data_IF_229208507371
#
_entry.id   IF_229208507371
#
_cell.length_a   1.000
_cell.length_b   1.000
_cell.length_c   1.000
_cell.angle_alpha   90.00
_cell.angle_beta   90.00
_cell.angle_gamma   90.00
#
_symmetry.space_group_name_H-M   'P 1'
#
loop_
_entity.id
_entity.type
_entity.pdbx_description
1 polymer ?
#
# COMPACT_ATOMS: atom_id res chain seq x y z
N UNK A 1 -34.83 8.92 0.39
CA UNK A 1 -34.40 9.44 -1.44
C UNK A 1 -33.52 8.35 -0.93
N UNK A 2 -33.23 7.16 -2.34
CA UNK A 2 -32.00 6.67 -2.42
C UNK A 2 -30.60 7.61 -3.27
N UNK A 3 -29.46 8.19 -2.42
CA UNK A 3 -28.71 8.54 -3.47
C UNK A 3 -28.69 7.24 -4.74
N UNK A 4 -28.39 7.43 -5.85
CA UNK A 4 -28.15 7.84 -7.14
C UNK A 4 -26.60 6.93 -7.13
N UNK A 5 -26.35 5.55 -7.36
CA UNK A 5 -25.04 5.16 -7.27
C UNK A 5 -23.74 5.68 -7.50
N UNK A 6 -24.04 6.45 -8.63
CA UNK A 6 -23.14 7.86 -8.80
C UNK A 6 -22.72 8.64 -7.90
N UNK A 7 -23.92 9.19 -7.39
CA UNK A 7 -23.29 10.02 -5.89
C UNK A 7 -22.64 9.62 -4.75
N UNK A 8 -23.01 8.26 -4.77
CA UNK A 8 -21.94 7.34 -3.25
C UNK A 8 -20.87 7.07 -4.39
N UNK A 9 -20.39 6.76 -5.29
CA UNK A 9 -19.02 6.95 -5.68
C UNK A 9 -18.50 8.16 -5.92
N UNK A 10 -19.03 8.98 -6.20
CA UNK A 10 -18.28 10.26 -5.98
C UNK A 10 -17.84 10.53 -4.30
N UNK A 11 -18.94 10.28 -3.66
CA UNK A 11 -18.47 10.53 -2.30
C UNK A 11 -17.67 9.70 -1.45
N UNK A 12 -17.34 8.21 -2.24
CA UNK A 12 -16.91 7.47 -1.15
C UNK A 12 -14.82 7.93 -1.84
N UNK A 13 -14.86 8.01 -3.29
CA UNK A 13 -13.77 8.72 -3.96
C UNK A 13 -13.43 9.94 -3.08
N UNK A 14 -14.44 11.31 -3.04
CA UNK A 14 -13.87 12.12 -2.14
C UNK A 14 -13.16 11.95 -1.28
N UNK A 15 -13.89 10.91 -0.19
CA UNK A 15 -13.29 10.52 1.34
C UNK A 15 -11.71 9.89 0.91
N UNK A 16 -11.93 9.21 0.28
CA UNK A 16 -10.65 7.94 -0.21
C UNK A 16 -9.62 9.68 -0.08
N UNK A 17 -9.58 9.82 -1.36
CA UNK A 17 -9.15 11.37 -1.63
C UNK A 17 -8.43 12.11 -0.68
N UNK A 18 -9.37 12.70 0.19
CA UNK A 18 -9.15 13.39 1.70
C UNK A 18 -7.97 12.53 2.31
N UNK A 19 -8.19 11.49 2.91
CA UNK A 19 -7.64 10.21 3.83
C UNK A 19 -6.27 10.04 3.14
N UNK A 20 -6.13 9.96 2.08
CA UNK A 20 -4.77 10.22 1.35
C UNK A 20 -3.58 11.06 1.30
N UNK A 21 -4.78 12.40 1.02
CA UNK A 21 -4.25 14.04 1.22
C UNK A 21 -3.72 14.39 2.53
N UNK A 22 -5.03 13.86 3.77
CA UNK A 22 -4.23 14.04 5.42
C UNK A 22 -3.78 13.50 6.23
N UNK A 23 -3.59 11.70 5.87
CA UNK A 23 -3.21 10.95 7.03
C UNK A 23 -4.11 10.45 7.54
N UNK A 24 -3.70 10.90 9.26
CA UNK A 24 -4.22 9.67 10.06
C UNK A 24 -5.86 10.44 10.64
N UNK A 25 -6.41 11.83 10.24
CA UNK A 25 -7.75 12.01 11.03
C UNK A 25 -8.57 11.76 10.11
N UNK A 26 -8.80 10.15 9.97
CA UNK A 26 -10.23 9.59 8.77
C UNK A 26 -11.79 9.78 9.50
N UNK A 27 -11.21 10.14 11.45
CA UNK A 27 -13.15 10.97 11.73
C UNK A 27 -13.10 11.97 11.01
N UNK A 28 -12.48 13.06 10.75
CA UNK A 28 -12.64 14.13 9.96
C UNK A 28 -13.17 14.05 8.42
N UNK A 29 -12.76 12.81 7.75
CA UNK A 29 -12.91 12.45 7.01
C UNK A 29 -14.15 12.66 6.12
N UNK A 30 -14.85 10.96 7.06
CA UNK A 30 -16.16 10.97 6.84
C UNK A 30 -16.44 9.74 8.48
N UNK A 31 -17.72 10.49 9.47
CA UNK A 31 -18.02 10.17 10.54
C UNK A 31 -18.22 8.30 10.45
N UNK A 32 -17.59 7.62 11.17
CA UNK A 32 -18.20 6.51 11.20
C UNK A 32 -19.73 5.55 10.59
N UNK A 33 -20.97 6.15 11.63
CA UNK A 33 -22.14 6.30 11.14
C UNK A 33 -22.62 6.34 9.37
N UNK A 34 -21.61 7.13 8.69
CA UNK A 34 -21.99 7.50 7.58
C UNK A 34 -20.95 6.40 6.53
N UNK A 35 -20.19 5.50 7.31
CA UNK A 35 -19.56 4.82 6.30
C UNK A 35 -19.70 3.55 6.24
N UNK A 36 -20.31 3.39 8.25
CA UNK A 36 -21.23 2.11 7.85
C UNK A 36 -22.41 1.77 6.92
N UNK A 37 -23.23 3.00 7.35
CA UNK A 37 -24.60 3.43 6.32
C UNK A 37 -24.07 3.24 4.55
N UNK A 38 -22.68 3.26 4.18
CA UNK A 38 -22.39 3.54 2.99
C UNK A 38 -21.83 1.78 2.45
N UNK A 39 -21.42 1.32 3.80
CA UNK A 39 -21.31 -0.38 3.89
C UNK A 39 -22.72 -0.88 3.36
N UNK A 40 -23.44 -0.58 4.17
CA UNK A 40 -24.73 -1.41 3.74
C UNK A 40 -25.82 -1.05 2.57
N UNK A 41 -25.43 0.15 1.86
CA UNK A 41 -25.39 0.80 0.61
C UNK A 41 -25.29 -0.10 -0.28
N UNK A 42 -23.64 -0.02 -0.41
CA UNK A 42 -23.51 -0.59 -1.18
C UNK A 42 -21.75 -1.58 -0.92
N UNK A 43 -21.94 -2.72 -0.27
CA UNK A 43 -20.99 -3.82 0.37
C UNK A 43 -20.82 -4.27 -0.93
N UNK A 44 -20.27 -4.15 -2.51
CA UNK A 44 -19.53 -4.43 -3.48
C UNK A 44 -18.57 -3.44 -3.65
N UNK A 45 -18.50 -2.34 -3.05
CA UNK A 45 -18.20 -1.07 -3.74
C UNK A 45 -16.48 -1.38 -2.78
N UNK A 46 -15.40 -1.59 -3.56
CA UNK A 46 -14.34 -1.46 -3.17
C UNK A 46 -13.21 0.01 -2.06
N UNK A 47 -13.91 0.70 -2.88
CA UNK A 47 -13.26 1.84 -2.18
C UNK A 47 -13.88 2.22 -0.49
N UNK A 48 -15.29 1.87 -0.54
CA UNK A 48 -15.25 1.22 0.69
C UNK A 48 -15.08 0.53 1.79
N UNK A 49 -14.52 -0.58 1.19
CA UNK A 49 -13.69 -1.40 1.85
C UNK A 49 -12.06 -0.80 2.31
N UNK A 50 -11.84 0.00 1.54
CA UNK A 50 -10.15 0.65 1.73
C UNK A 50 -10.63 1.57 2.94
N UNK A 51 -11.82 2.61 2.74
CA UNK A 51 -11.62 3.35 4.04
C UNK A 51 -12.21 2.50 5.45
N UNK A 52 -13.00 1.41 5.61
CA UNK A 52 -12.93 0.62 6.44
C UNK A 52 -11.19 -0.21 6.82
N UNK A 53 -10.65 -0.53 6.27
CA UNK A 53 -9.27 -1.02 6.28
C UNK A 53 -8.34 0.46 6.94
N UNK A 54 -8.55 1.69 6.45
CA UNK A 54 -7.95 2.40 7.12
C UNK A 54 -8.58 3.07 8.34
N UNK A 55 -9.85 3.03 8.83
CA UNK A 55 -10.13 3.28 9.77
C UNK A 55 -9.77 1.98 10.95
N UNK A 56 -10.07 0.64 10.84
CA UNK A 56 -9.27 -0.36 11.45
C UNK A 56 -7.68 -0.55 11.68
N UNK A 57 -6.85 0.49 10.56
CA UNK A 57 -5.80 0.82 11.07
C UNK A 57 -5.64 1.68 12.10
N UNK A 58 -6.38 2.25 11.93
CA UNK A 58 -6.64 3.92 13.22
C UNK A 58 -6.67 3.33 14.30
N UNK A 59 -7.81 2.50 14.39
CA UNK A 59 -8.01 1.82 15.58
C UNK A 59 -7.74 1.03 16.24
N UNK A 60 -6.41 0.23 15.55
CA UNK A 60 -5.48 -0.63 16.09
C UNK A 60 -6.39 -2.09 15.72
N UNK A 61 -7.18 -1.98 15.07
CA UNK A 61 -8.20 -3.71 15.14
C UNK A 61 -7.44 -4.05 13.66
N UNK A 62 -6.41 -5.03 14.16
CA UNK A 62 -5.47 -6.31 13.62
C UNK A 62 -6.86 -6.92 12.49
N UNK A 63 -7.54 -7.67 13.15
CA UNK A 63 -8.85 -8.66 12.56
C UNK A 63 -9.90 -7.58 11.57
N UNK A 64 -10.37 -6.78 11.75
CA UNK A 64 -11.17 -6.02 10.85
C UNK A 64 -10.43 -5.25 9.91
N UNK A 65 -8.79 -4.62 9.74
CA UNK A 65 -8.17 -4.12 9.11
C UNK A 65 -7.97 -5.31 7.78
N UNK A 66 -7.52 -6.25 8.58
CA UNK A 66 -7.34 -7.32 7.32
C UNK A 66 -8.60 -7.73 6.63
N UNK A 67 -9.26 -8.29 7.16
CA UNK A 67 -11.00 -8.42 6.83
C UNK A 67 -11.32 -7.51 5.53
N UNK A 68 -11.27 -6.00 6.05
CA UNK A 68 -11.31 -5.19 4.84
C UNK A 68 -10.42 -4.92 3.45
N UNK A 69 -9.45 -5.23 4.15
CA UNK A 69 -8.41 -5.55 2.97
C UNK A 69 -8.51 -6.46 2.10
N UNK A 70 -9.13 -7.79 2.32
CA UNK A 70 -8.69 -8.74 1.59
C UNK A 70 -10.62 -8.37 0.82
N UNK A 71 -11.64 -8.20 1.69
CA UNK A 71 -12.74 -7.48 0.91
C UNK A 71 -12.60 -6.36 -0.23
N UNK A 72 -11.56 -5.22 0.20
CA UNK A 72 -11.51 -4.56 -0.96
C UNK A 72 -10.71 -5.48 -2.26
N UNK A 73 -9.71 -6.19 -2.45
CA UNK A 73 -9.18 -7.11 -3.37
C UNK A 73 -10.24 -7.57 -4.45
N UNK A 74 -11.05 -8.26 -3.19
CA UNK A 74 -11.66 -9.22 -3.80
C UNK A 74 -12.86 -8.17 -4.66
N UNK A 75 -13.59 -7.28 -4.20
CA UNK A 75 -14.55 -6.57 -4.86
C UNK A 75 -13.67 -5.91 -5.86
N UNK A 76 -12.65 -5.78 -5.74
CA UNK A 76 -11.75 -4.97 -7.42
C UNK A 76 -11.48 -6.16 -8.70
N UNK A 77 -11.64 -7.30 -7.82
CA UNK A 77 -11.46 -8.28 -8.74
C UNK A 77 -12.43 -8.57 -9.42
N UNK A 78 -13.79 -8.81 -8.98
CA UNK A 78 -14.65 -8.81 -10.11
C UNK A 78 -15.18 -7.49 -10.85
N UNK A 79 -15.10 -6.50 -10.17
CA UNK A 79 -15.43 -5.56 -11.49
C UNK A 79 -14.89 -5.44 -12.53
N UNK A 80 -13.49 -6.16 -12.72
CA UNK A 80 -12.91 -6.26 -14.24
C UNK A 80 -13.27 -7.31 -14.86
N UNK A 81 -13.86 -8.49 -14.66
CA UNK A 81 -14.25 -9.67 -15.19
C UNK A 81 -15.72 -9.15 -16.08
N UNK A 82 -16.33 -8.07 -15.15
CA UNK A 82 -17.82 -7.77 -16.30
C UNK A 82 -17.26 -6.41 -17.35
N UNK A 83 -16.23 -5.93 -17.06
CA UNK A 83 -16.16 -4.89 -18.36
C UNK A 83 -15.19 -5.93 -19.35
N UNK A 84 -14.18 -6.91 -19.52
CA UNK A 84 -13.47 -7.94 -20.21
C UNK A 84 -15.12 -8.60 -21.08
N UNK A 85 -15.98 -8.72 -20.87
CA UNK A 85 -17.28 -9.54 -21.16
C UNK A 85 -17.82 -8.44 -22.09
N UNK A 86 -17.78 -7.50 -22.48
CA UNK A 86 -18.37 -6.67 -23.09
C UNK A 86 -17.84 -6.02 -24.49
N UNK A 87 -16.60 -6.25 -24.89
CA UNK A 87 -16.39 -6.17 -26.07
C UNK A 87 -15.02 -6.56 -26.88
N UNK A 88 -15.51 -7.51 -27.33
CA UNK A 88 -14.11 -7.75 -28.92
C UNK A 88 -12.89 -8.01 -28.22
N UNK A 89 -12.27 -8.98 -28.66
CA UNK A 89 -11.08 -9.42 -28.70
C UNK A 89 -10.08 -10.70 -27.96
N UNK A 90 -10.91 -11.34 -28.24
CA UNK A 90 -10.59 -12.53 -27.41
C UNK A 90 -8.71 -12.93 -26.69
N UNK A 91 -7.93 -12.84 -27.93
CA UNK A 91 -6.52 -13.15 -27.30
C UNK A 91 -5.60 -11.87 -26.57
N UNK A 92 -5.96 -10.64 -26.83
CA UNK A 92 -5.40 -9.27 -26.11
C UNK A 92 -5.88 -9.33 -25.17
N UNK A 93 -7.63 -9.82 -24.50
CA UNK A 93 -7.93 -9.42 -23.34
C UNK A 93 -7.66 -10.48 -22.77
N UNK A 94 -7.12 -11.90 -22.73
CA UNK A 94 -6.56 -12.56 -21.70
C UNK A 94 -5.28 -12.02 -21.03
N UNK A 95 -4.54 -11.51 -21.84
CA UNK A 95 -3.42 -11.41 -21.84
C UNK A 95 -3.34 -10.05 -20.73
N UNK A 96 -4.15 -9.07 -21.10
CA UNK A 96 -4.07 -7.76 -20.12
C UNK A 96 -4.83 -7.91 -18.65
N UNK A 97 -5.93 -8.85 -19.04
CA UNK A 97 -6.66 -9.75 -18.16
C UNK A 97 -5.68 -10.20 -16.76
N UNK A 98 -4.49 -10.91 -17.08
CA UNK A 98 -3.83 -11.52 -16.55
C UNK A 98 -2.86 -10.95 -15.84
N UNK A 99 -2.27 -9.98 -16.76
CA UNK A 99 -1.27 -8.74 -15.89
C UNK A 99 -1.94 -7.88 -14.90
N UNK A 100 -2.79 -7.37 -15.18
CA UNK A 100 -3.60 -6.60 -14.00
C UNK A 100 -4.17 -7.55 -12.72
N UNK A 101 -4.51 -8.85 -12.83
CA UNK A 101 -4.32 -9.68 -12.22
C UNK A 101 -3.21 -9.71 -10.89
N UNK A 102 -2.05 -9.98 -11.90
CA UNK A 102 -0.65 -9.82 -11.33
C UNK A 102 -0.13 -8.46 -10.66
N UNK A 103 -0.42 -7.34 -11.23
CA UNK A 103 -0.23 -5.96 -10.72
C UNK A 103 -1.26 -5.87 -9.31
N UNK A 104 -2.95 -6.30 -9.49
CA UNK A 104 -3.24 -6.57 -7.93
C UNK A 104 -2.81 -7.49 -7.14
N UNK A 105 -2.18 -8.62 -7.54
CA UNK A 105 -1.56 -9.48 -6.43
C UNK A 105 -0.69 -8.68 -5.28
N UNK A 106 0.91 -8.24 -6.10
CA UNK A 106 1.68 -7.41 -6.18
C UNK A 106 1.06 -6.35 -5.06
N UNK A 107 0.18 -5.70 -5.60
CA UNK A 107 -0.45 -4.22 -4.76
C UNK A 107 -0.91 -4.96 -3.37
N UNK A 108 -1.58 -6.06 -3.25
CA UNK A 108 -2.27 -6.83 -2.26
C UNK A 108 -1.29 -7.47 -1.59
N UNK A 109 -0.21 -7.83 -1.38
CA UNK A 109 0.67 -8.52 -0.74
C UNK A 109 1.49 -7.48 -0.38
N UNK A 110 1.98 -6.02 -0.77
CA UNK A 110 2.51 -4.87 -0.22
C UNK A 110 1.62 -4.60 0.90
N UNK A 111 0.25 -4.08 0.75
CA UNK A 111 -0.60 -3.71 1.88
C UNK A 111 -1.07 -4.61 2.13
N UNK A 112 -1.24 -5.76 2.39
CA UNK A 112 -0.52 -6.94 3.54
C UNK A 112 0.45 -6.64 4.15
N UNK A 113 1.58 -6.52 3.78
CA UNK A 113 2.96 -5.91 4.13
C UNK A 113 3.17 -4.95 5.27
N UNK A 114 2.40 -3.80 4.58
CA UNK A 114 2.33 -2.26 5.43
C UNK A 114 1.15 -2.79 6.41
N UNK A 115 -0.12 -3.65 6.85
CA UNK A 115 -0.86 -4.20 7.80
C UNK A 115 0.07 -4.52 8.38
N UNK A 116 0.50 -5.51 8.80
CA UNK A 116 1.28 -6.24 9.33
C UNK A 116 2.36 -5.22 10.03
N UNK A 117 3.55 -4.53 9.18
CA UNK A 117 4.14 -3.43 9.60
C UNK A 117 3.57 -2.40 10.38
N UNK A 118 2.31 -1.97 10.45
CA UNK A 118 1.46 -1.16 11.39
C UNK A 118 0.68 -1.88 12.59
N UNK A 119 1.19 -3.19 12.69
CA UNK A 119 0.44 -3.81 14.00
C UNK A 119 1.97 -3.99 14.46
N UNK A 120 2.90 -3.72 14.27
CA UNK A 120 4.49 -4.81 14.57
C UNK A 120 5.14 -5.88 14.15
N UNK A 121 3.86 -6.70 13.15
CA UNK A 121 4.14 -7.87 13.12
C UNK A 121 5.23 -8.30 12.28
N UNK A 122 6.42 -8.30 12.78
CA UNK A 122 7.77 -7.79 11.74
C UNK A 122 8.17 -9.51 10.63
N UNK A 123 7.94 -10.51 11.18
CA UNK A 123 7.84 -11.41 10.69
C UNK A 123 7.02 -11.91 9.50
N UNK A 124 5.78 -11.30 9.66
CA UNK A 124 4.36 -11.41 8.95
C UNK A 124 4.86 -10.56 7.54
N UNK A 125 5.27 -9.18 8.54
CA UNK A 125 5.47 -8.33 7.48
C UNK A 125 6.64 -8.55 6.20
N UNK A 126 7.60 -9.31 6.73
CA UNK A 126 9.00 -9.44 6.02
C UNK A 126 8.24 -10.67 5.05
N UNK A 127 7.50 -11.66 5.20
CA UNK A 127 6.69 -12.81 4.74
C UNK A 127 6.53 -12.29 3.32
N UNK A 128 5.50 -11.05 3.68
CA UNK A 128 4.47 -10.75 2.73
C UNK A 128 5.30 -9.86 1.53
N UNK A 129 6.50 -9.08 2.24
CA UNK A 129 7.17 -8.08 1.43
C UNK A 129 7.99 -9.25 0.51
N UNK A 130 8.89 -10.76 1.32
CA UNK A 130 9.94 -11.12 0.25
C UNK A 130 8.38 -12.13 -0.99
N UNK A 131 7.44 -11.92 -0.26
CA UNK A 131 6.31 -12.91 -2.09
C UNK A 131 5.99 -11.78 -2.81
N UNK A 132 5.94 -10.73 -2.48
CA UNK A 132 6.14 -9.46 -3.37
C UNK A 132 6.78 -9.10 -4.44
N UNK A 133 8.25 -8.95 -3.43
CA UNK A 133 9.36 -9.09 -4.12
C UNK A 133 9.68 -10.24 -5.14
N UNK A 134 9.42 -11.45 -5.08
CA UNK A 134 9.36 -12.44 -5.98
C UNK A 134 8.45 -12.29 -7.04
N UNK A 135 7.14 -12.20 -6.62
CA UNK A 135 6.27 -11.91 -7.66
C UNK A 135 6.55 -10.81 -8.56
N UNK A 136 7.10 -9.30 -7.85
CA UNK A 136 7.62 -8.48 -8.75
C UNK A 136 8.66 -8.84 -9.98
N UNK A 137 9.91 -9.16 -9.22
CA UNK A 137 10.90 -9.89 -10.05
C UNK A 137 10.56 -10.25 -11.38
N UNK A 138 9.48 -11.35 -11.32
CA UNK A 138 8.92 -12.53 -12.06
C UNK A 138 7.90 -11.47 -13.20
N UNK A 139 7.25 -10.59 -12.93
CA UNK A 139 6.85 -9.56 -13.56
C UNK A 139 7.70 -8.24 -14.30
N UNK A 140 8.71 -8.23 -14.01
CA UNK A 140 9.20 -7.23 -13.96
C UNK A 140 8.81 -5.74 -13.48
N UNK A 141 8.05 -5.59 -12.52
CA UNK A 141 7.73 -4.64 -11.82
C UNK A 141 8.76 -4.07 -10.85
N UNK A 142 9.23 -3.15 -11.77
CA UNK A 142 10.45 -1.85 -10.91
C UNK A 142 9.66 -1.29 -10.47
N UNK A 143 8.02 -0.69 -10.28
CA UNK A 143 7.67 0.17 -9.41
C UNK A 143 6.83 -0.79 -8.02
N UNK A 144 6.40 -2.34 -8.01
CA UNK A 144 6.42 -3.10 -6.86
C UNK A 144 7.88 -3.16 -5.73
N UNK A 145 9.10 -2.76 -6.61
CA UNK A 145 10.15 -3.56 -6.27
C UNK A 145 10.86 -2.38 -5.40
N UNK A 146 10.11 -1.34 -6.32
CA UNK A 146 10.34 0.50 -5.22
C UNK A 146 10.25 0.23 -3.97
N UNK A 147 8.95 0.09 -3.97
CA UNK A 147 7.87 -0.10 -2.83
C UNK A 147 8.11 -1.15 -1.48
N UNK A 148 8.67 -2.43 -2.53
CA UNK A 148 9.11 -2.86 -1.16
C UNK A 148 10.39 -2.98 -0.31
N UNK A 149 11.13 -2.05 -1.31
CA UNK A 149 12.58 -1.63 -0.83
C UNK A 149 12.40 -1.33 0.33
N UNK A 150 11.46 0.19 -0.23
CA UNK A 150 10.85 1.32 0.99
C UNK A 150 10.36 0.59 2.14
N UNK A 151 9.86 -0.27 2.08
CA UNK A 151 9.00 -1.32 3.34
C UNK A 151 9.67 -1.92 3.89
N UNK A 152 10.75 -2.40 3.07
CA UNK A 152 12.04 -3.10 4.06
C UNK A 152 13.23 -2.01 4.88
N UNK A 153 13.23 -1.10 4.16
CA UNK A 153 14.15 -0.21 4.95
C UNK A 153 13.09 -0.04 5.85
N UNK A 154 11.75 0.49 5.63
CA UNK A 154 11.49 1.06 7.31
C UNK A 154 11.28 0.13 7.94
N UNK A 155 10.74 -1.54 7.90
CA UNK A 155 11.18 -2.17 8.97
C UNK A 155 12.14 -2.25 9.47
N UNK A 156 13.57 -2.36 8.85
CA UNK A 156 14.83 -2.36 9.23
C UNK A 156 15.20 -1.21 10.23
N UNK A 157 14.56 0.27 10.13
CA UNK A 157 14.61 1.47 10.81
C UNK A 157 13.83 1.28 12.43
N UNK A 158 12.44 0.67 11.66
CA UNK A 158 11.97 0.39 13.14
C UNK A 158 12.42 -0.56 14.11
N UNK A 159 13.09 -1.63 13.34
CA UNK A 159 13.13 -2.74 14.59
C UNK A 159 14.21 -2.91 15.40
N UNK A 160 14.93 -2.06 14.91
CA UNK A 160 16.70 -1.56 15.89
C UNK A 160 17.11 -2.99 16.55
N UNK A 161 16.63 -4.08 15.97
CA UNK A 161 17.08 -5.42 16.24
C UNK A 161 18.51 -6.23 15.27
N UNK A 162 18.52 -5.43 14.58
CA UNK A 162 19.28 -5.89 13.57
C UNK A 162 20.65 -5.65 14.28
N UNK A 163 21.43 -6.53 14.13
CA UNK A 163 22.91 -5.82 15.04
C UNK A 163 23.52 -5.38 13.99
N UNK A 164 24.66 -4.71 14.51
CA UNK A 164 25.63 -3.62 13.90
C UNK A 164 25.65 -3.88 12.61
N UNK A 165 25.49 -5.22 11.95
CA UNK A 165 25.84 -4.93 10.60
C UNK A 165 24.18 -4.46 9.70
N UNK A 166 23.52 -4.54 10.34
CA UNK A 166 22.35 -4.17 9.34
C UNK A 166 22.14 -2.75 9.35
N UNK A 167 22.30 -2.18 10.68
CA UNK A 167 22.78 -1.01 11.20
C UNK A 167 23.32 -0.02 10.01
N UNK A 168 24.47 -0.42 9.69
CA UNK A 168 25.56 -0.37 8.61
C UNK A 168 25.04 -0.24 7.08
N UNK A 169 23.81 -1.14 6.44
CA UNK A 169 23.47 -1.54 5.43
C UNK A 169 22.45 -0.29 5.13
N UNK A 170 21.99 0.15 6.50
CA UNK A 170 20.54 1.00 6.32
C UNK A 170 20.68 2.08 5.16
N UNK A 171 21.65 2.93 5.50
CA UNK A 171 21.86 3.91 4.53
C UNK A 171 22.33 3.40 2.90
N UNK A 172 22.75 3.05 2.66
CA UNK A 172 23.14 2.49 1.34
C UNK A 172 22.01 2.12 0.99
N UNK A 173 20.68 1.08 1.56
CA UNK A 173 19.61 1.12 0.76
C UNK A 173 18.76 1.92 0.65
N UNK A 174 18.81 2.77 1.74
CA UNK A 174 17.81 4.20 1.81
C UNK A 174 18.32 5.09 0.27
N UNK A 175 19.92 5.25 -0.04
CA UNK A 175 20.64 5.91 -1.17
C UNK A 175 19.72 5.16 -2.67
N UNK A 176 19.85 3.75 -2.52
CA UNK A 176 19.29 2.77 -3.68
C UNK A 176 17.63 3.26 -3.53
N UNK A 177 17.00 3.42 -2.56
CA UNK A 177 15.65 3.30 -2.83
C UNK A 177 15.42 4.90 -3.54
N UNK A 178 16.40 5.57 -3.14
CA UNK A 178 16.35 7.09 -3.32
C UNK A 178 16.41 7.68 -4.85
N UNK A 179 17.65 6.69 -5.56
CA UNK A 179 18.03 6.99 -6.85
C UNK A 179 17.32 5.99 -7.69
N UNK A 180 16.39 4.39 -7.06
CA UNK A 180 15.58 4.05 -8.10
C UNK A 180 14.08 4.48 -8.38
N UNK A 181 13.67 5.42 -6.76
CA UNK A 181 12.68 6.24 -7.08
C UNK A 181 12.71 7.71 -7.70
N UNK A 182 13.52 7.78 -7.93
CA UNK A 182 13.97 9.07 -9.14
C UNK A 182 14.05 8.45 -10.28
N UNK A 183 14.96 7.55 -10.70
CA UNK A 183 13.99 6.66 -12.11
C UNK A 183 12.47 6.76 -12.21
N UNK A 184 11.96 5.79 -11.51
CA UNK A 184 10.83 5.76 -11.42
C UNK A 184 9.67 7.02 -11.28
N UNK A 185 10.30 8.68 -11.39
CA UNK A 185 9.49 9.88 -11.05
C UNK A 185 8.36 9.09 -10.33
N UNK A 186 8.80 8.95 -8.99
CA UNK A 186 8.09 8.67 -7.77
C UNK A 186 8.46 9.49 -6.54
N UNK A 187 7.73 10.81 -6.76
CA UNK A 187 8.04 12.09 -5.60
C UNK A 187 8.04 11.10 -3.84
N UNK A 188 7.14 10.59 -4.00
CA UNK A 188 6.73 10.33 -2.74
C UNK A 188 7.62 9.07 -2.18
N UNK A 189 8.19 8.07 -3.11
CA UNK A 189 9.14 7.30 -2.23
C UNK A 189 10.64 8.59 -2.50
N UNK A 190 11.02 9.28 -2.85
CA UNK A 190 11.94 10.14 -2.96
C UNK A 190 11.49 10.70 -1.97
N UNK A 191 10.82 11.20 -1.46
CA UNK A 191 10.65 11.73 -0.40
C UNK A 191 11.05 11.33 0.86
N UNK A 192 10.34 9.83 0.92
CA UNK A 192 10.15 8.84 1.94
C UNK A 192 11.92 9.04 2.65
N UNK A 193 12.89 8.07 1.16
CA UNK A 193 14.17 7.79 0.72
C UNK A 193 15.03 8.72 1.77
N UNK A 194 15.01 10.10 1.30
CA UNK A 194 15.42 11.40 1.89
C UNK A 194 15.38 11.82 3.19
N UNK A 195 14.23 11.87 3.56
CA UNK A 195 14.00 12.19 5.21
C UNK A 195 14.45 11.07 5.73
N UNK A 196 14.06 9.48 5.29
CA UNK A 196 14.67 8.43 6.27
C UNK A 196 16.36 8.15 6.63
N UNK A 197 16.87 9.02 5.24
CA UNK A 197 18.42 8.77 5.15
C UNK A 197 18.79 10.26 6.23
N UNK A 198 18.13 11.22 6.11
CA UNK A 198 18.37 12.10 7.12
C UNK A 198 18.35 12.33 8.25
N UNK A 199 16.99 11.35 8.40
CA UNK A 199 17.20 10.98 10.18
C UNK A 199 18.18 10.44 10.41
N UNK A 200 18.32 8.85 9.75
CA UNK A 200 19.98 8.45 9.71
C UNK A 200 21.13 8.85 10.71
N UNK A 201 21.04 10.22 9.81
CA UNK A 201 22.46 10.70 9.80
C UNK A 201 22.56 11.75 10.63
N UNK A 202 21.33 12.23 11.16
CA UNK A 202 20.70 12.96 12.52
C UNK A 202 21.22 11.72 13.90
N UNK A 203 20.64 10.35 13.73
CA UNK A 203 20.63 10.08 14.87
C UNK A 203 21.99 9.09 14.91
N UNK A 204 22.99 9.13 13.89
CA UNK A 204 24.86 8.71 13.58
C UNK A 204 25.04 9.75 13.60
N UNK A 205 25.46 10.99 14.08
CA UNK A 205 26.48 11.48 13.64
C UNK A 205 27.79 10.80 13.33
N UNK A 206 28.06 10.27 13.96
CA UNK A 206 29.91 9.67 13.40
C UNK A 206 30.04 8.84 12.32
N UNK A 207 28.67 8.48 11.86
CA UNK A 207 29.44 8.55 10.32
C UNK A 207 29.08 9.13 8.85
N UNK A 208 28.75 10.46 9.06
CA UNK A 208 28.86 11.46 8.49
C UNK A 208 30.07 12.18 8.18
N UNK A 209 31.42 12.16 9.12
CA UNK A 209 32.35 12.66 8.53
C UNK A 209 33.63 12.06 7.48
N UNK A 210 32.84 10.77 7.59
CA UNK A 210 34.12 9.47 6.75
C UNK A 210 33.49 9.43 5.24
N UNK A 211 32.54 9.98 4.51
CA UNK A 211 32.13 10.35 3.10
C UNK A 211 32.26 11.29 2.40
#
# INVERSE_FOLDING_TARGET
>A
ACAAPDALMALACRATARYDARGVDADAVLPRHRLDVLAELAPEMPTIHYLKHAEALHRRDFPAAVEHLHRHFDASGEHVDVRADLGSRRAEGEFESANAGRERLQTALLALATTHFAFSHVNEAMSAISEAVRTAQQNGDETSLAHALALTTALMAQTRRGGERDAAQLPTLLRRCAAQAAELSSPHLVAYASLALTKYEIDHPSTAITG
#
